data_IF_269828623811
#
_entry.id   IF_269828623811
#
_cell.length_a   1.000
_cell.length_b   1.000
_cell.length_c   1.000
_cell.angle_alpha   90.00
_cell.angle_beta   90.00
_cell.angle_gamma   90.00
#
_symmetry.space_group_name_H-M   'P 1'
#
loop_
_entity.id
_entity.type
_entity.pdbx_description
1 polymer ?
#
# COMPACT_ATOMS: atom_id res chain seq x y z
N UNK A 1 -5.17 -8.08 -6.98
CA UNK A 1 -4.49 -8.82 -8.27
C UNK A 1 -3.68 -8.43 -9.41
N UNK A 2 -4.33 -7.74 -9.98
CA UNK A 2 -4.47 -6.44 -11.14
C UNK A 2 -3.39 -5.63 -10.60
N UNK A 3 -4.13 -4.52 -9.25
CA UNK A 3 -3.33 -3.21 -9.06
C UNK A 3 -2.01 -3.47 -8.37
N UNK A 4 -1.70 -4.89 -7.61
CA UNK A 4 -0.62 -5.27 -7.43
C UNK A 4 0.47 -5.54 -8.28
N UNK A 5 0.16 -6.25 -9.64
CA UNK A 5 1.09 -6.05 -11.02
C UNK A 5 0.85 -4.39 -11.21
N UNK A 6 0.31 -4.11 -11.49
CA UNK A 6 0.24 -2.81 -11.98
C UNK A 6 1.43 -1.35 -11.52
N UNK A 7 1.29 -1.39 -10.21
CA UNK A 7 1.81 -0.69 -9.15
C UNK A 7 3.29 -1.12 -8.72
N UNK A 8 3.73 -2.44 -8.73
CA UNK A 8 4.79 -2.66 -8.39
C UNK A 8 5.59 -3.74 -9.50
N UNK A 9 4.79 -4.34 -10.48
CA UNK A 9 5.26 -5.36 -11.17
C UNK A 9 5.26 -6.78 -10.80
N UNK A 10 4.60 -7.02 -9.28
CA UNK A 10 4.32 -8.61 -8.58
C UNK A 10 3.80 -9.22 -9.07
N UNK A 11 3.92 -10.33 -9.89
CA UNK A 11 2.72 -10.87 -10.07
C UNK A 11 2.49 -12.32 -8.77
N UNK A 12 1.99 -12.95 -8.35
CA UNK A 12 1.41 -13.90 -7.65
C UNK A 12 0.24 -15.15 -8.06
N UNK A 13 0.31 -16.05 -7.15
CA UNK A 13 -0.77 -17.04 -7.77
C UNK A 13 -1.93 -16.71 -6.73
N UNK A 14 -1.76 -16.00 -5.60
CA UNK A 14 -2.89 -15.67 -4.23
C UNK A 14 -2.24 -14.73 -3.43
N UNK A 15 -3.23 -13.68 -3.18
CA UNK A 15 -2.63 -13.16 -1.97
C UNK A 15 -3.00 -13.45 -0.64
N UNK A 16 -3.33 -14.73 -0.04
CA UNK A 16 -3.53 -15.24 0.89
C UNK A 16 -4.99 -14.74 1.57
N UNK A 17 -4.89 -14.85 3.32
CA UNK A 17 -6.15 -14.04 4.06
C UNK A 17 -5.92 -12.49 3.98
N UNK A 18 -7.09 -12.01 4.44
CA UNK A 18 -7.22 -10.63 4.43
C UNK A 18 -6.78 -10.39 5.80
N UNK A 19 -5.51 -9.84 6.22
CA UNK A 19 -5.16 -9.21 7.65
C UNK A 19 -5.63 -8.05 8.36
N UNK A 20 -6.41 -7.63 7.60
CA UNK A 20 -7.03 -6.25 7.75
C UNK A 20 -8.09 -5.47 6.86
N UNK A 21 -9.62 -4.93 7.17
CA UNK A 21 -9.98 -4.05 6.36
C UNK A 21 -10.45 -2.20 7.34
N UNK A 22 -10.60 -1.36 6.14
CA UNK A 22 -11.45 0.16 7.11
C UNK A 22 -12.10 0.46 6.06
N UNK A 23 -13.37 1.47 6.39
CA UNK A 23 -14.06 1.98 5.70
C UNK A 23 -13.78 3.46 6.43
N UNK A 24 -13.83 4.28 5.31
CA UNK A 24 -14.01 5.80 5.34
C UNK A 24 -14.17 6.64 4.29
N UNK A 25 -14.32 7.65 4.56
CA UNK A 25 -14.68 8.43 3.46
C UNK A 25 -13.87 9.79 2.76
N UNK A 26 -13.35 9.91 1.43
CA UNK A 26 -11.83 10.39 1.14
C UNK A 26 -12.64 11.45 -0.10
N UNK A 27 -12.11 12.69 0.32
CA UNK A 27 -12.30 13.93 -0.82
C UNK A 27 -11.31 13.61 -1.75
N UNK A 28 -11.56 13.59 -2.86
CA UNK A 28 -10.33 13.28 -4.23
C UNK A 28 -9.83 14.60 -4.44
N UNK A 29 -8.72 14.62 -5.02
CA UNK A 29 -8.30 16.12 -5.69
C UNK A 29 -9.81 16.73 -7.20
N UNK A 30 -10.36 16.00 -7.54
CA UNK A 30 -11.67 16.33 -8.25
C UNK A 30 -12.31 17.39 -7.42
N UNK A 31 -12.55 17.35 -5.96
CA UNK A 31 -13.46 17.58 -5.05
C UNK A 31 -14.77 17.01 -4.75
N UNK A 32 -14.56 15.38 -5.62
CA UNK A 32 -15.60 14.15 -5.11
C UNK A 32 -15.26 13.49 -3.82
N UNK A 33 -16.40 13.32 -3.53
CA UNK A 33 -16.24 12.89 -1.78
C UNK A 33 -17.06 11.46 -1.87
N UNK A 34 -15.92 10.22 -1.83
CA UNK A 34 -16.20 8.85 -2.36
C UNK A 34 -16.15 8.02 -0.89
N UNK A 35 -17.12 6.93 -0.51
CA UNK A 35 -16.76 6.20 0.17
C UNK A 35 -16.02 4.73 -0.55
N UNK A 36 -14.52 4.74 0.74
CA UNK A 36 -13.35 3.86 0.47
C UNK A 36 -13.56 2.33 0.77
N UNK A 37 -13.92 1.74 0.51
CA UNK A 37 -13.33 0.23 0.87
C UNK A 37 -11.94 -0.30 0.85
N UNK A 38 -11.18 -0.45 1.96
CA UNK A 38 -9.79 -1.03 1.96
C UNK A 38 -9.60 -1.99 2.72
N UNK A 39 -8.58 -3.40 2.08
CA UNK A 39 -8.32 -4.32 2.54
C UNK A 39 -7.17 -4.68 2.38
N UNK A 40 -6.66 -5.05 3.76
CA UNK A 40 -5.00 -5.20 3.58
C UNK A 40 -4.65 -6.50 3.56
N UNK A 41 -3.67 -7.20 2.31
CA UNK A 41 -3.05 -8.38 2.53
C UNK A 41 -1.62 -8.73 2.59
N UNK A 42 -1.09 -9.44 2.88
CA UNK A 42 0.78 -9.56 3.03
C UNK A 42 1.11 -10.37 2.06
N UNK A 43 2.21 -10.03 1.10
CA UNK A 43 2.83 -10.60 -0.10
C UNK A 43 4.01 -10.70 0.76
N UNK A 44 4.96 -11.99 0.29
CA UNK A 44 6.00 -12.62 0.46
C UNK A 44 6.70 -12.42 -0.78
N UNK A 45 7.88 -11.97 -0.68
CA UNK A 45 8.93 -11.62 -2.14
C UNK A 45 9.79 -11.66 -1.69
N UNK A 46 10.90 -11.97 -2.62
CA UNK A 46 12.46 -11.85 -2.28
C UNK A 46 12.57 -10.41 -3.61
N UNK A 47 11.86 -10.16 -4.66
CA UNK A 47 12.24 -9.01 -4.90
C UNK A 47 11.95 -7.95 -4.50
N UNK A 48 12.89 -7.01 -3.99
CA UNK A 48 12.96 -5.44 -3.80
C UNK A 48 12.51 -4.61 -4.62
N UNK A 49 13.00 -4.67 -5.87
CA UNK A 49 12.85 -3.62 -7.06
C UNK A 49 11.26 -3.32 -7.22
N UNK A 50 10.53 -2.46 -7.20
CA UNK A 50 9.42 -2.05 -7.76
C UNK A 50 9.26 -1.53 -9.36
N UNK A 51 8.87 -2.28 -10.32
CA UNK A 51 8.56 -1.85 -11.62
C UNK A 51 6.93 -0.56 -11.65
N UNK A 52 7.69 0.53 -11.94
CA UNK A 52 6.48 1.49 -12.10
C UNK A 52 6.34 1.60 -14.02
N UNK A 53 6.57 0.66 -14.46
CA UNK A 53 6.31 1.05 -16.07
C UNK A 53 4.74 0.71 -16.22
N UNK A 54 3.74 0.02 -15.21
CA UNK A 54 2.53 0.25 -15.21
C UNK A 54 1.40 1.47 -14.83
N UNK A 55 2.28 2.18 -14.39
CA UNK A 55 2.16 3.44 -13.48
C UNK A 55 1.02 4.31 -14.63
N UNK A 56 -0.08 4.88 -13.75
CA UNK A 56 -1.30 5.68 -14.82
C UNK A 56 -0.21 7.02 -14.61
N UNK A 57 -0.88 8.07 -15.83
CA UNK A 57 -0.50 9.37 -15.37
C UNK A 57 -0.32 10.18 -14.09
N UNK A 58 -1.60 9.60 -13.21
CA UNK A 58 -1.84 10.46 -12.05
C UNK A 58 -0.69 9.99 -11.36
N UNK A 59 -0.43 8.30 -11.25
CA UNK A 59 0.64 8.18 -10.20
C UNK A 59 1.60 8.58 -10.34
N UNK A 60 2.46 8.82 -11.98
CA UNK A 60 3.57 9.45 -11.96
C UNK A 60 3.71 10.56 -11.90
N UNK A 61 2.65 11.96 -11.75
CA UNK A 61 2.68 13.16 -11.44
C UNK A 61 2.62 12.71 -9.74
N UNK A 62 1.96 12.00 -8.70
CA UNK A 62 1.93 12.12 -7.29
C UNK A 62 2.95 11.18 -6.23
N UNK A 63 3.22 10.23 -6.79
CA UNK A 63 4.45 9.28 -6.71
C UNK A 63 6.00 9.79 -6.84
N UNK A 64 6.35 10.21 -6.27
CA UNK A 64 8.10 10.92 -6.41
C UNK A 64 8.59 9.42 -6.18
N UNK A 65 9.16 8.64 -4.96
CA UNK A 65 9.66 7.93 -4.50
C UNK A 65 8.97 6.66 -4.07
N UNK A 66 9.96 5.27 -4.05
CA UNK A 66 9.35 4.75 -2.77
C UNK A 66 10.47 3.79 -2.23
N UNK A 67 10.06 3.19 -0.99
CA UNK A 67 10.85 3.01 0.21
C UNK A 67 10.71 1.55 0.93
N UNK A 68 11.45 0.53 0.90
CA UNK A 68 11.31 -0.48 2.04
C UNK A 68 11.48 -0.31 3.68
N UNK A 69 10.32 -0.28 4.16
CA UNK A 69 10.54 -0.01 5.61
C UNK A 69 10.38 -1.19 6.42
N UNK A 70 11.09 -1.17 7.75
CA UNK A 70 11.20 -2.24 9.10
C UNK A 70 10.55 -2.01 9.57
N UNK A 71 9.78 -2.79 10.40
CA UNK A 71 8.83 -2.45 11.61
C UNK A 71 8.75 -1.27 12.70
N UNK A 72 10.58 -1.57 12.79
CA UNK A 72 10.75 -0.81 13.50
C UNK A 72 11.30 1.12 13.23
N UNK A 73 11.46 0.63 12.32
CA UNK A 73 11.65 2.14 11.83
C UNK A 73 9.77 2.66 11.31
N UNK A 74 9.29 2.35 10.77
CA UNK A 74 7.53 2.79 10.92
C UNK A 74 6.93 3.13 12.07
N UNK A 75 7.54 2.77 13.34
CA UNK A 75 7.81 3.01 14.86
C UNK A 75 7.69 4.03 15.37
N UNK A 76 9.16 4.37 14.62
CA UNK A 76 10.06 5.29 15.31
C UNK A 76 9.95 6.75 14.03
N UNK A 77 9.42 6.10 12.81
CA UNK A 77 9.43 7.51 11.68
C UNK A 77 8.13 8.59 12.10
N UNK A 78 8.73 9.73 12.18
CA UNK A 78 8.00 11.51 11.72
C UNK A 78 7.47 11.87 10.29
N UNK A 79 7.49 10.47 9.54
CA UNK A 79 7.07 10.98 8.41
C UNK A 79 5.60 10.75 8.67
N UNK A 80 4.10 11.06 7.86
CA UNK A 80 2.99 10.81 7.41
C UNK A 80 3.30 9.37 7.01
N UNK A 81 2.67 8.71 7.40
CA UNK A 81 2.85 6.74 6.95
C UNK A 81 0.99 6.82 7.57
N UNK A 82 0.23 6.18 6.39
CA UNK A 82 -1.29 5.41 6.48
C UNK A 82 -1.20 5.10 5.82
N UNK A 83 -2.01 3.63 6.38
CA UNK A 83 -2.67 3.69 7.68
C UNK A 83 -1.32 3.11 8.68
N UNK A 84 -0.43 4.16 9.39
CA UNK A 84 0.55 3.65 10.30
C UNK A 84 0.06 2.26 11.29
N UNK A 85 -0.43 3.03 12.16
CA UNK A 85 -0.76 2.32 13.23
C UNK A 85 -1.87 0.40 13.21
N UNK A 86 -2.47 0.45 11.73
CA UNK A 86 -2.73 -0.73 11.15
C UNK A 86 -1.57 -1.67 10.91
N UNK A 87 -0.83 -0.93 9.91
CA UNK A 87 0.69 -1.51 9.71
C UNK A 87 0.94 -2.50 10.52
N UNK A 88 1.63 -1.42 12.09
CA UNK A 88 2.10 -1.60 13.03
C UNK A 88 1.49 -3.13 13.88
N UNK A 89 0.37 -3.31 13.97
CA UNK A 89 -0.63 -3.89 14.64
C UNK A 89 -0.73 -5.15 13.82
N UNK A 90 -0.61 -5.16 12.45
CA UNK A 90 -0.99 -6.42 11.26
C UNK A 90 0.25 -7.07 11.48
N UNK A 91 1.60 -6.23 11.12
CA UNK A 91 3.02 -7.19 10.90
C UNK A 91 3.55 -7.36 12.69
N UNK A 92 3.43 -6.73 13.64
CA UNK A 92 3.48 -7.04 14.66
C UNK A 92 2.99 -8.31 15.32
N UNK A 93 2.04 -8.76 14.67
CA UNK A 93 1.46 -9.84 14.94
C UNK A 93 1.71 -11.58 14.32
N UNK A 94 2.67 -11.15 13.71
CA UNK A 94 3.17 -12.41 12.82
C UNK A 94 5.05 -12.38 13.18
#
# INVERSE_FOLDING_TARGET
MRELQEETGLTVGSVGQQVASRNFTLLLPSGETVAADERFFIIHTERVDIDNLGWTANEKEVIGNHHWWTIEVLKHSDETIFPRELLIDTLGKL
#
